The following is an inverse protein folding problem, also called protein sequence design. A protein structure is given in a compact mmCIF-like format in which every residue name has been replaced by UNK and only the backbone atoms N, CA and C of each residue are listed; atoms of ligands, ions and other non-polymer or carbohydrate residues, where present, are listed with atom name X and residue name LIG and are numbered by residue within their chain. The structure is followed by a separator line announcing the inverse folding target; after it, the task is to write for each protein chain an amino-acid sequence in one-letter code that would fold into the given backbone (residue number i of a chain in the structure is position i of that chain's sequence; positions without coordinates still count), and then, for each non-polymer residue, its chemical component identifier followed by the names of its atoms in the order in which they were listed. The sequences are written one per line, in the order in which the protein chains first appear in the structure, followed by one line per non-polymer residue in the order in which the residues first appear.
data_IF_590751977821
#
_entry.id   IF_590751977821
#
_cell.length_a   1.000
_cell.length_b   1.000
_cell.length_c   1.000
_cell.angle_alpha   90.00
_cell.angle_beta   90.00
_cell.angle_gamma   90.00
#
_symmetry.space_group_name_H-M   'P 1'
#
loop_
_entity.id
_entity.type
_entity.pdbx_description
1 polymer ?
#
# COMPACT_ATOMS: atom_id res chain seq x y z
N UNK A 1 -3.10 38.19 -49.60
CA UNK A 1 -3.15 39.70 -49.77
C UNK A 1 -3.08 40.48 -50.73
N UNK A 2 -2.01 40.16 -51.24
CA UNK A 2 -1.39 40.95 -52.42
C UNK A 2 -2.21 40.44 -53.21
N UNK A 3 -2.78 39.54 -53.84
CA UNK A 3 -2.93 39.25 -55.29
C UNK A 3 -4.09 39.55 -55.67
N UNK A 4 -5.14 39.73 -54.61
CA UNK A 4 -6.83 40.21 -54.61
C UNK A 4 -6.70 41.56 -54.69
N UNK A 5 -5.41 42.89 -54.01
CA UNK A 5 -5.57 43.61 -54.14
C UNK A 5 -5.51 44.38 -55.19
N UNK A 6 -4.42 43.63 -56.23
CA UNK A 6 -3.78 43.70 -57.26
C UNK A 6 -5.33 43.61 -58.26
N UNK A 7 -6.18 42.92 -58.65
CA UNK A 7 -7.11 42.03 -59.47
C UNK A 7 -8.56 43.39 -59.16
N UNK A 8 -8.45 44.14 -57.65
CA UNK A 8 -9.56 45.20 -57.52
C UNK A 8 -8.90 46.34 -58.60
N UNK A 9 -7.66 46.50 -58.13
CA UNK A 9 -6.47 47.91 -58.69
C UNK A 9 -7.23 48.17 -60.42
N UNK A 10 -6.84 46.82 -61.03
CA UNK A 10 -7.12 46.41 -62.05
C UNK A 10 -8.56 47.11 -62.66
N UNK A 11 -9.68 46.87 -62.20
CA UNK A 11 -11.53 46.67 -61.54
C UNK A 11 -11.94 48.39 -61.58
N UNK A 12 -10.82 49.61 -61.68
CA UNK A 12 -10.92 50.74 -61.34
C UNK A 12 -11.70 50.93 -59.85
N UNK A 13 -11.25 50.64 -58.76
CA UNK A 13 -11.32 50.73 -57.42
C UNK A 13 -10.58 51.47 -56.95
N UNK A 14 -10.67 52.53 -56.28
CA UNK A 14 -10.02 53.13 -55.94
C UNK A 14 -9.20 53.14 -54.19
N UNK A 15 -7.95 53.38 -54.19
CA UNK A 15 -7.49 52.91 -52.89
C UNK A 15 -8.13 53.12 -51.96
N UNK A 16 -8.94 54.55 -51.82
CA UNK A 16 -9.40 54.61 -50.42
C UNK A 16 -10.59 53.99 -50.19
N UNK A 17 -11.54 53.24 -51.60
CA UNK A 17 -12.54 52.43 -51.02
C UNK A 17 -12.04 51.14 -51.00
N UNK A 18 -10.90 50.69 -51.03
CA UNK A 18 -10.29 49.62 -50.49
C UNK A 18 -10.07 49.68 -49.24
N UNK A 19 -8.93 50.51 -48.69
CA UNK A 19 -9.13 50.57 -47.43
C UNK A 19 -10.17 50.84 -46.31
N UNK A 20 -11.27 51.93 -47.08
CA UNK A 20 -12.55 52.01 -46.27
C UNK A 20 -13.36 50.63 -46.47
N UNK A 21 -12.94 49.92 -46.67
CA UNK A 21 -13.76 48.24 -46.82
C UNK A 21 -13.25 47.37 -46.24
N UNK A 22 -11.71 47.49 -46.47
CA UNK A 22 -10.88 46.79 -44.94
C UNK A 22 -11.34 47.44 -43.48
N UNK A 23 -11.09 48.49 -43.51
CA UNK A 23 -11.52 49.26 -42.34
C UNK A 23 -12.82 48.98 -41.40
N UNK A 24 -13.38 48.59 -42.00
CA UNK A 24 -15.35 48.26 -42.02
C UNK A 24 -15.02 46.39 -41.51
N UNK A 25 -13.83 45.78 -41.91
CA UNK A 25 -13.76 44.63 -41.03
C UNK A 25 -12.77 44.04 -39.95
N UNK A 26 -12.39 45.13 -39.82
CA UNK A 26 -11.21 45.44 -37.95
C UNK A 26 -12.12 45.06 -37.31
N UNK A 27 -13.54 45.32 -37.01
CA UNK A 27 -13.84 45.82 -35.85
C UNK A 27 -14.98 44.35 -35.89
N UNK A 28 -15.23 43.50 -37.02
CA UNK A 28 -16.15 42.69 -37.09
C UNK A 28 -15.13 41.43 -36.60
N UNK A 29 -13.92 41.54 -36.92
CA UNK A 29 -12.37 40.95 -37.05
C UNK A 29 -12.02 40.87 -35.38
N UNK A 30 -12.36 41.69 -35.04
CA UNK A 30 -11.82 41.48 -33.23
C UNK A 30 -12.87 41.12 -32.62
N UNK A 31 -14.12 41.55 -32.82
CA UNK A 31 -15.26 40.99 -32.00
C UNK A 31 -15.45 39.47 -32.19
N UNK A 32 -15.24 39.10 -33.59
CA UNK A 32 -14.83 37.33 -33.86
C UNK A 32 -13.81 36.52 -32.77
N UNK A 33 -12.62 37.45 -33.28
CA UNK A 33 -11.43 37.19 -31.84
C UNK A 33 -11.38 36.94 -30.92
N UNK A 34 -12.47 38.20 -30.26
CA UNK A 34 -12.43 37.80 -28.88
C UNK A 34 -13.40 36.84 -28.51
N UNK A 35 -14.50 36.70 -29.25
CA UNK A 35 -15.46 35.50 -29.29
C UNK A 35 -14.68 34.32 -28.99
N UNK A 36 -13.83 33.74 -30.16
CA UNK A 36 -12.86 32.75 -30.22
C UNK A 36 -11.74 32.72 -28.96
N UNK A 37 -11.22 33.98 -28.32
CA UNK A 37 -10.69 33.44 -27.24
C UNK A 37 -11.09 33.37 -25.92
N UNK A 38 -12.75 33.82 -25.93
CA UNK A 38 -13.45 33.32 -24.42
C UNK A 38 -13.73 31.60 -24.69
N UNK A 39 -14.30 31.31 -26.16
CA UNK A 39 -14.26 29.67 -26.65
C UNK A 39 -13.16 29.16 -26.05
N UNK A 40 -11.61 29.08 -26.20
CA UNK A 40 -10.33 28.66 -25.96
C UNK A 40 -10.67 28.83 -24.25
N UNK A 41 -10.97 30.01 -23.41
CA UNK A 41 -10.71 30.03 -22.12
C UNK A 41 -11.89 28.89 -21.76
N UNK A 42 -13.02 29.21 -22.06
CA UNK A 42 -14.12 28.14 -21.57
C UNK A 42 -13.45 26.67 -22.14
N UNK A 43 -13.04 26.05 -22.91
CA UNK A 43 -12.59 24.62 -22.75
C UNK A 43 -11.15 24.44 -21.92
N UNK A 44 -10.55 25.70 -21.74
CA UNK A 44 -9.76 25.42 -21.28
C UNK A 44 -9.79 25.01 -19.64
N UNK A 45 -11.06 26.02 -19.56
CA UNK A 45 -11.36 25.78 -17.71
C UNK A 45 -12.11 24.46 -17.63
N UNK A 46 -13.11 23.74 -18.46
CA UNK A 46 -13.63 22.75 -18.20
C UNK A 46 -12.36 21.65 -18.54
N UNK A 47 -11.06 21.96 -18.94
CA UNK A 47 -10.26 20.77 -18.91
C UNK A 47 -9.58 20.69 -18.13
N UNK A 48 -9.28 21.67 -17.37
CA UNK A 48 -8.38 21.78 -16.04
C UNK A 48 -9.59 21.06 -14.60
N UNK A 49 -10.77 21.68 -14.50
CA UNK A 49 -11.94 21.51 -13.74
C UNK A 49 -12.27 19.49 -13.75
N UNK A 50 -12.06 19.22 -15.28
CA UNK A 50 -12.32 17.12 -15.04
C UNK A 50 -11.26 17.25 -14.71
N UNK A 51 -10.06 17.77 -14.56
CA UNK A 51 -8.61 16.93 -14.43
C UNK A 51 -8.82 17.06 -13.12
N UNK A 52 -8.71 18.20 -12.26
CA UNK A 52 -9.16 18.22 -10.77
C UNK A 52 -9.80 16.77 -10.04
N UNK A 53 -11.44 16.80 -11.10
CA UNK A 53 -12.08 15.83 -10.50
C UNK A 53 -11.57 14.52 -10.22
N UNK A 54 -10.67 14.39 -11.83
CA UNK A 54 -9.83 12.37 -11.60
C UNK A 54 -9.22 12.44 -10.73
N UNK A 55 -7.69 13.61 -10.63
CA UNK A 55 -7.23 13.66 -10.08
C UNK A 55 -7.04 13.06 -8.13
N UNK A 56 -8.38 13.78 -7.84
CA UNK A 56 -8.85 13.83 -6.42
C UNK A 56 -9.44 12.15 -6.21
N UNK A 57 -9.98 11.49 -7.19
CA UNK A 57 -10.69 10.63 -6.84
C UNK A 57 -9.38 9.18 -7.21
N UNK A 58 -8.35 9.31 -8.26
CA UNK A 58 -7.11 8.44 -8.38
C UNK A 58 -6.65 8.88 -6.67
N UNK A 59 -6.25 10.38 -6.41
CA UNK A 59 -5.66 10.07 -4.88
C UNK A 59 -6.04 9.31 -3.84
N UNK A 60 -7.33 9.20 -3.87
CA UNK A 60 -8.23 8.63 -2.64
C UNK A 60 -8.12 7.06 -3.20
N UNK A 61 -8.48 6.63 -4.34
CA UNK A 61 -8.33 5.27 -4.24
C UNK A 61 -6.83 4.49 -3.89
N UNK A 62 -5.72 5.67 -4.35
CA UNK A 62 -4.55 5.25 -4.05
C UNK A 62 -4.42 5.15 -2.50
N UNK A 63 -5.10 6.06 -1.47
CA UNK A 63 -4.49 5.85 -0.40
C UNK A 63 -5.34 4.99 0.24
N UNK A 64 -6.56 4.56 -0.09
CA UNK A 64 -7.38 3.57 0.52
C UNK A 64 -6.89 1.98 0.21
N UNK A 65 -6.75 2.31 -1.23
CA UNK A 65 -5.56 0.65 -1.62
C UNK A 65 -4.26 0.65 -0.41
N UNK A 66 -3.34 2.09 -0.62
CA UNK A 66 -2.56 1.50 0.31
C UNK A 66 -2.87 1.37 1.83
N UNK A 67 -3.99 2.17 2.65
CA UNK A 67 -4.34 1.54 3.87
C UNK A 67 -4.62 -0.15 3.96
N UNK A 68 -5.52 -0.64 2.85
CA UNK A 68 -5.91 -1.88 3.21
C UNK A 68 -4.56 -2.51 3.11
N UNK A 69 -3.37 -2.22 2.36
CA UNK A 69 -2.31 -3.29 1.96
C UNK A 69 -1.42 -3.27 3.07
N UNK A 70 -1.10 -1.82 3.96
CA UNK A 70 -1.13 -2.16 5.13
C UNK A 70 -1.42 -2.76 6.22
N UNK A 71 -2.27 -2.76 6.36
CA UNK A 71 -3.36 -3.96 7.59
C UNK A 71 -3.05 -5.30 7.37
N UNK A 72 -3.01 -5.64 5.81
CA UNK A 72 -2.46 -7.21 5.59
C UNK A 72 -1.26 -7.00 6.10
N UNK A 73 -0.60 -6.30 5.73
CA UNK A 73 1.12 -6.63 5.61
C UNK A 73 1.59 -6.93 7.61
N UNK A 74 0.78 -6.02 8.24
CA UNK A 74 0.37 -5.71 9.93
C UNK A 74 0.12 -7.23 10.36
N UNK A 75 -1.19 -7.51 9.78
CA UNK A 75 -1.16 -8.87 10.58
C UNK A 75 -0.85 -9.99 10.25
N UNK A 76 -0.52 -9.89 8.81
CA UNK A 76 0.50 -11.07 8.33
C UNK A 76 1.99 -11.26 9.18
N UNK A 77 2.35 -9.66 9.87
CA UNK A 77 3.73 -10.17 10.55
C UNK A 77 3.59 -10.01 12.15
N UNK A 78 2.45 -9.92 12.75
CA UNK A 78 1.60 -9.92 13.68
C UNK A 78 1.39 -11.55 14.25
N UNK A 79 0.60 -12.14 12.97
CA UNK A 79 0.57 -13.84 13.39
C UNK A 79 1.93 -14.51 12.88
N UNK A 80 2.77 -13.85 12.45
CA UNK A 80 4.50 -14.71 12.10
C UNK A 80 4.92 -14.64 13.75
N UNK A 81 4.93 -13.51 14.06
CA UNK A 81 5.40 -13.24 15.34
C UNK A 81 4.54 -14.00 16.57
N UNK A 82 3.34 -14.00 16.53
CA UNK A 82 2.66 -14.96 17.41
C UNK A 82 2.79 -16.35 17.37
N UNK A 83 2.78 -17.03 15.91
CA UNK A 83 3.37 -18.47 16.06
C UNK A 83 4.39 -19.10 16.56
N UNK A 84 5.41 -17.60 16.13
CA UNK A 84 6.92 -18.29 16.55
C UNK A 84 7.05 -17.88 18.25
N UNK A 85 6.42 -17.87 18.99
CA UNK A 85 5.91 -17.35 20.32
C UNK A 85 5.83 -18.15 20.94
N UNK A 86 3.95 -18.66 20.31
CA UNK A 86 3.40 -19.27 21.02
C UNK A 86 3.24 -20.80 20.33
N UNK A 87 3.93 -21.24 20.01
CA UNK A 87 4.07 -22.63 19.31
C UNK A 87 5.64 -22.33 18.85
N UNK A 88 6.09 -22.16 18.22
CA UNK A 88 7.67 -22.78 17.89
C UNK A 88 8.97 -22.60 18.47
N UNK A 89 8.68 -21.49 19.25
CA UNK A 89 9.67 -21.69 20.69
C UNK A 89 9.61 -22.53 22.04
N UNK A 90 8.05 -22.34 22.22
CA UNK A 90 8.01 -23.59 23.46
C UNK A 90 8.19 -25.32 22.80
N UNK A 91 7.57 -25.80 21.51
CA UNK A 91 7.98 -26.72 20.91
C UNK A 91 9.77 -26.86 20.95
N UNK A 92 10.34 -25.81 20.17
CA UNK A 92 12.17 -26.11 20.24
C UNK A 92 12.53 -26.31 21.68
N UNK A 93 12.17 -25.53 22.78
CA UNK A 93 12.40 -25.55 23.86
C UNK A 93 11.83 -27.29 25.05
N UNK A 94 10.96 -27.47 24.30
CA UNK A 94 10.76 -28.66 24.84
C UNK A 94 11.49 -29.90 24.50
N UNK A 95 11.48 -29.92 22.75
CA UNK A 95 12.61 -30.61 21.91
C UNK A 95 14.04 -30.89 22.90
N UNK A 96 14.74 -29.71 23.07
CA UNK A 96 15.81 -29.44 23.93
C UNK A 96 16.00 -30.37 25.04
N UNK A 97 14.79 -30.11 25.87
CA UNK A 97 14.54 -30.26 27.43
C UNK A 97 14.85 -31.82 26.93
N UNK A 98 13.66 -32.32 26.20
CA UNK A 98 13.68 -34.32 26.08
C UNK A 98 14.61 -34.67 25.66
N UNK A 99 15.64 -33.72 24.88
CA UNK A 99 17.08 -34.55 24.27
C UNK A 99 18.16 -34.57 26.48
N UNK A 100 18.06 -33.18 26.52
CA UNK A 100 18.74 -33.45 27.77
C UNK A 100 18.10 -34.81 28.85
N UNK A 101 16.92 -34.35 29.05
CA UNK A 101 16.10 -35.79 30.10
C UNK A 101 16.91 -36.81 29.38
N UNK A 102 16.89 -37.08 28.21
CA UNK A 102 16.96 -38.37 27.56
C UNK A 102 19.09 -38.64 27.57
N UNK A 103 19.66 -37.97 28.11
CA UNK A 103 20.72 -38.23 28.22
C UNK A 103 21.13 -38.74 29.88
N UNK A 104 20.25 -38.41 30.48
CA UNK A 104 20.10 -38.45 32.04
C UNK A 104 19.99 -37.10 33.02
N UNK A 105 19.92 -36.27 32.11
CA UNK A 105 20.05 -34.71 32.88
C UNK A 105 18.91 -33.93 32.93
N UNK A 106 18.20 -34.33 34.36
CA UNK A 106 17.09 -34.11 35.04
C UNK A 106 16.88 -32.58 35.36
N UNK A 107 18.37 -31.96 35.34
CA UNK A 107 18.61 -30.77 35.84
C UNK A 107 17.70 -29.49 34.87
N UNK A 108 17.41 -29.64 33.97
CA UNK A 108 17.14 -28.77 32.91
C UNK A 108 15.64 -28.61 33.26
N UNK A 109 15.56 -27.36 33.19
CA UNK A 109 14.26 -26.23 33.57
C UNK A 109 12.88 -26.38 32.05
N UNK A 110 11.92 -26.83 32.45
CA UNK A 110 10.99 -27.04 31.50
C UNK A 110 9.94 -25.43 31.74
N UNK A 111 10.36 -24.44 30.95
CA UNK A 111 9.49 -22.99 31.67
C UNK A 111 8.34 -23.21 31.66
N UNK A 112 7.60 -22.52 32.44
CA UNK A 112 6.07 -22.61 32.45
C UNK A 112 5.80 -22.03 31.45
N UNK A 113 5.00 -22.41 30.72
CA UNK A 113 4.24 -22.01 29.52
C UNK A 113 2.88 -21.34 30.07
N UNK A 114 2.83 -20.44 30.23
CA UNK A 114 1.35 -19.34 31.11
C UNK A 114 0.31 -19.64 29.75
N UNK A 115 0.79 -20.18 28.81
CA UNK A 115 -0.85 -20.57 27.52
C UNK A 115 -1.62 -21.72 28.44
N UNK A 116 -2.96 -21.28 28.09
CA UNK A 116 -4.23 -22.07 28.50
C UNK A 116 -4.43 -22.80 27.23
N UNK A 117 -3.64 -23.04 26.19
CA UNK A 117 -3.44 -23.95 24.89
C UNK A 117 -3.07 -25.56 24.90
N UNK A 118 -3.67 -25.87 24.27
CA UNK A 118 -2.44 -27.79 24.02
C UNK A 118 -1.13 -27.72 24.18
N UNK A 119 -0.04 -26.53 23.63
CA UNK A 119 1.26 -25.88 24.10
C UNK A 119 1.19 -25.78 25.57
N UNK A 120 0.80 -25.32 26.14
CA UNK A 120 0.37 -25.10 27.83
C UNK A 120 0.29 -26.58 28.47
N UNK A 121 -0.82 -27.26 27.95
CA UNK A 121 -0.88 -28.73 28.60
C UNK A 121 0.00 -29.58 28.53
N UNK A 122 0.78 -29.45 27.48
CA UNK A 122 1.87 -30.41 26.71
C UNK A 122 3.25 -30.10 27.90
N UNK A 123 3.21 -28.54 27.90
CA UNK A 123 4.62 -28.48 28.74
C UNK A 123 4.30 -29.38 30.14
N UNK A 124 2.93 -28.90 30.36
CA UNK A 124 2.73 -29.21 32.29
C UNK A 124 2.60 -31.08 31.92
N UNK A 125 2.49 -31.80 31.13
CA UNK A 125 2.79 -32.94 30.97
C UNK A 125 3.73 -33.81 30.92
N UNK A 126 4.77 -32.84 29.90
CA UNK A 126 5.93 -33.01 29.77
C UNK A 126 6.80 -32.76 31.34
N UNK A 127 6.22 -31.55 31.68
CA UNK A 127 7.38 -31.47 33.48
C UNK A 127 6.54 -32.87 34.49
N UNK A 128 5.59 -32.98 34.44
CA UNK A 128 5.32 -34.19 35.19
C UNK A 128 6.39 -35.50 35.02
N UNK A 129 6.37 -35.96 33.37
CA UNK A 129 6.55 -37.02 33.24
C UNK A 129 8.58 -36.94 33.55
N UNK A 130 8.50 -35.62 32.96
CA UNK A 130 10.33 -35.39 33.47
C UNK A 130 11.01 -35.67 35.30
N UNK A 131 9.45 -35.23 36.07
CA UNK A 131 9.85 -35.86 37.53
C UNK A 131 9.38 -37.33 37.86
N UNK A 132 8.40 -37.82 37.11
CA UNK A 132 8.26 -39.45 37.27
C UNK A 132 9.66 -40.26 36.60
N UNK A 133 10.33 -39.30 35.75
CA UNK A 133 11.77 -40.06 35.07
C UNK A 133 12.93 -39.93 36.19
N UNK A 134 12.70 -38.87 36.78
CA UNK A 134 14.18 -38.44 37.94
C UNK A 134 13.95 -39.22 38.85
N UNK A 135 12.83 -39.29 39.48
CA UNK A 135 12.41 -39.97 40.75
C UNK A 135 13.02 -41.66 40.60
N UNK A 136 12.54 -42.44 39.77
CA UNK A 136 12.92 -43.84 38.86
C UNK A 136 13.96 -44.22 39.14
N UNK A 137 14.95 -43.22 38.63
CA UNK A 137 16.88 -43.02 38.44
C UNK A 137 17.17 -43.09 39.74
N UNK A 138 16.69 -41.99 40.74
CA UNK A 138 17.10 -41.75 42.13
C UNK A 138 16.57 -43.34 42.56
N UNK A 139 15.33 -44.42 42.81
CA UNK A 139 15.31 -44.94 43.28
C UNK A 139 16.42 -45.81 42.70
N UNK A 140 16.50 -46.61 41.35
CA UNK A 140 17.46 -47.03 41.48
C UNK A 140 19.14 -47.23 41.38
N UNK A 141 19.22 -45.71 41.73
CA UNK A 141 20.41 -45.68 42.23
C UNK A 141 20.53 -46.09 43.73
N UNK A 142 19.51 -45.52 44.63
CA UNK A 142 19.17 -46.16 45.72
C UNK A 142 19.28 -47.55 45.91
N UNK A 143 18.99 -48.36 45.48
CA UNK A 143 18.79 -49.85 45.94
C UNK A 143 20.35 -50.69 45.07
N UNK A 144 20.94 -49.84 44.57
CA UNK A 144 22.52 -50.46 43.66
C UNK A 144 23.58 -49.89 44.66
N UNK A 145 23.42 -49.29 45.43
CA UNK A 145 24.76 -48.68 46.43
C UNK A 145 24.39 -49.42 47.63
#
# INVERSE_FOLDING_TARGET
MGKEIFLLKDSGVSEQVLEQKFGQLDDPLDAFTEELNNEELLISQYAESSLMVVKDDIQLTLNVTAALASVVAEIATGTGIYNTYSISKPISKLRNAAREIGSGNFDVEIPATKSADEIGELSAQFRKMKEDLMHKEEMQTSLSA
#
